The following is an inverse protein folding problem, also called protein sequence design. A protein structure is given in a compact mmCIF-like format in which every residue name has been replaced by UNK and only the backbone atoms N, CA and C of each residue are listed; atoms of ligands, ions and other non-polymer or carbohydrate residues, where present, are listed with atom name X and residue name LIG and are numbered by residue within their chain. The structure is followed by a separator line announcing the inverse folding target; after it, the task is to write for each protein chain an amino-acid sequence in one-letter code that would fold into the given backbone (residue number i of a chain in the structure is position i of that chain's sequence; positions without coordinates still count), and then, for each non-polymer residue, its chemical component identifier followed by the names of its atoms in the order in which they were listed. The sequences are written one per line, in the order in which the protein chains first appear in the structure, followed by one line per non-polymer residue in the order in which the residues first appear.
data_IF_726784461194
#
_entry.id   IF_726784461194
#
_cell.length_a   1.000
_cell.length_b   1.000
_cell.length_c   1.000
_cell.angle_alpha   90.00
_cell.angle_beta   90.00
_cell.angle_gamma   90.00
#
_symmetry.space_group_name_H-M   'P 1'
#
loop_
_entity.id
_entity.type
_entity.pdbx_description
1 polymer ?
#
# COMPACT_ATOMS: atom_id res chain seq x y z
N UNK A 1 -11.26 -17.97 -12.69
CA UNK A 1 -11.90 -16.84 -12.54
C UNK A 1 -12.80 -16.51 -11.63
N UNK A 2 -12.37 -16.20 -10.62
CA UNK A 2 -13.58 -15.56 -9.23
C UNK A 2 -14.13 -14.74 -9.79
N UNK A 3 -15.55 -14.91 -9.39
CA UNK A 3 -16.42 -13.73 -9.68
C UNK A 3 -15.72 -12.62 -8.79
N UNK A 4 -15.33 -11.49 -9.03
CA UNK A 4 -15.12 -10.47 -8.15
C UNK A 4 -16.22 -10.46 -7.72
N UNK A 5 -16.68 -10.26 -6.31
CA UNK A 5 -18.20 -9.64 -5.78
C UNK A 5 -18.33 -8.57 -5.76
N UNK A 6 -19.60 -7.86 -6.89
CA UNK A 6 -19.60 -6.56 -7.00
C UNK A 6 -19.55 -5.78 -5.29
N UNK A 7 -19.02 -4.70 -5.35
CA UNK A 7 -19.12 -3.75 -4.70
C UNK A 7 -20.07 -2.68 -4.57
N UNK A 8 -20.89 -2.20 -3.63
CA UNK A 8 -21.82 -1.50 -3.73
C UNK A 8 -21.17 0.29 -2.54
N UNK A 9 -21.31 0.91 -3.33
CA UNK A 9 -20.92 2.24 -2.93
C UNK A 9 -22.32 2.79 -2.98
N UNK A 10 -22.89 3.73 -1.94
CA UNK A 10 -23.46 4.63 -0.79
C UNK A 10 -23.54 5.89 -1.37
N UNK A 11 -23.78 6.75 -2.42
CA UNK A 11 -23.29 7.81 -2.24
C UNK A 11 -24.21 9.63 -2.07
N UNK A 12 -24.04 9.23 -0.43
CA UNK A 12 -25.01 10.54 -0.21
C UNK A 12 -24.78 11.87 -0.46
N UNK A 13 -22.70 12.03 -0.31
CA UNK A 13 -21.97 13.07 -0.21
C UNK A 13 -22.27 13.37 -2.31
N UNK A 14 -22.51 14.46 -2.72
CA UNK A 14 -22.75 15.07 -4.11
C UNK A 14 -20.86 15.10 -4.30
N UNK A 15 -20.46 16.16 -3.46
CA UNK A 15 -18.83 16.19 -3.78
C UNK A 15 -17.92 15.24 -3.95
N UNK A 16 -18.20 14.22 -3.23
CA UNK A 16 -17.42 12.60 -3.22
C UNK A 16 -17.74 11.96 -4.50
N UNK A 17 -18.63 12.15 -5.28
CA UNK A 17 -19.12 11.77 -6.93
C UNK A 17 -17.80 11.56 -7.86
N UNK A 18 -16.69 12.47 -7.38
CA UNK A 18 -15.33 12.19 -8.52
C UNK A 18 -14.87 11.18 -7.98
N UNK A 19 -14.87 10.88 -6.49
CA UNK A 19 -14.05 9.76 -6.33
C UNK A 19 -13.91 8.45 -6.44
N UNK A 20 -15.37 7.99 -6.97
CA UNK A 20 -15.78 6.66 -7.45
C UNK A 20 -14.90 6.42 -8.83
N UNK A 21 -13.70 5.06 -8.61
CA UNK A 21 -13.60 4.69 -9.83
C UNK A 21 -14.65 4.33 -10.71
N UNK A 22 -14.75 4.39 -11.85
CA UNK A 22 -15.53 3.86 -13.27
C UNK A 22 -14.92 2.68 -13.33
N UNK A 23 -15.74 1.42 -12.57
CA UNK A 23 -15.64 -0.19 -12.66
C UNK A 23 -16.74 -0.76 -12.79
N UNK A 24 -16.97 -1.95 -14.15
CA UNK A 24 -18.15 -2.33 -13.84
C UNK A 24 -18.60 -3.16 -12.52
N UNK A 25 -17.35 -3.52 -11.93
CA UNK A 25 -17.67 -4.52 -10.75
C UNK A 25 -17.94 -3.28 -9.11
N UNK A 26 -17.78 -1.87 -9.58
CA UNK A 26 -18.88 -1.43 -8.42
C UNK A 26 -20.04 -0.29 -9.14
N UNK A 27 -21.00 -0.94 -8.05
CA UNK A 27 -22.22 -0.12 -8.52
C UNK A 27 -22.89 0.51 -7.53
N UNK A 28 -22.98 2.03 -7.72
CA UNK A 28 -23.30 3.67 -7.38
C UNK A 28 -24.43 3.50 -7.07
N UNK A 29 -24.62 3.94 -5.47
CA UNK A 29 -26.31 4.36 -5.62
C UNK A 29 -26.42 5.30 -4.84
N UNK A 30 -26.83 6.54 -5.60
CA UNK A 30 -26.94 7.81 -5.10
C UNK A 30 -28.31 8.19 -4.09
N UNK A 31 -28.32 8.88 -2.75
CA UNK A 31 -29.53 9.50 -2.16
C UNK A 31 -30.09 10.87 -3.18
N UNK A 32 -31.66 10.90 -3.30
CA UNK A 32 -32.20 9.95 -2.81
C UNK A 32 -33.20 8.74 -3.18
N UNK A 33 -32.79 8.39 -4.17
CA UNK A 33 -32.91 7.17 -4.89
C UNK A 33 -33.54 5.91 -3.77
N UNK A 34 -33.22 5.85 -3.05
CA UNK A 34 -33.79 5.10 -2.07
C UNK A 34 -34.65 4.56 -2.01
N UNK A 35 -35.74 4.87 -1.85
CA UNK A 35 -37.63 4.58 -1.80
C UNK A 35 -37.93 3.22 -1.96
N UNK A 36 -37.55 2.93 -3.59
CA UNK A 36 -37.53 1.83 -3.92
C UNK A 36 -36.59 0.73 -3.94
N UNK A 37 -35.04 0.94 -3.10
CA UNK A 37 -33.98 -0.50 -3.01
C UNK A 37 -33.71 -0.20 -2.37
N UNK A 38 -34.29 0.24 -0.86
CA UNK A 38 -33.86 0.21 0.83
C UNK A 38 -33.68 -0.80 1.22
N UNK A 39 -34.31 -2.12 1.20
CA UNK A 39 -34.79 -3.45 1.43
C UNK A 39 -33.39 -4.21 0.89
N UNK A 40 -32.89 -4.23 -0.23
CA UNK A 40 -32.19 -4.34 -1.04
C UNK A 40 -31.11 -3.87 -1.07
N UNK A 41 -30.23 -2.98 0.21
CA UNK A 41 -29.66 -1.84 0.46
C UNK A 41 -29.00 -2.75 1.48
N UNK A 42 -29.76 -3.11 2.66
CA UNK A 42 -29.49 -3.66 3.60
C UNK A 42 -28.97 -4.90 3.60
N UNK A 43 -29.27 -5.82 2.88
CA UNK A 43 -29.35 -7.27 1.94
C UNK A 43 -27.86 -7.62 1.92
N UNK A 44 -27.47 -6.27 1.31
CA UNK A 44 -26.24 -6.51 0.01
C UNK A 44 -24.73 -6.16 1.05
N UNK A 45 -24.35 -6.99 0.36
CA UNK A 45 -22.74 -7.54 0.85
C UNK A 45 -21.57 -6.39 0.62
N UNK A 46 -20.66 -6.00 1.33
CA UNK A 46 -19.70 -5.23 0.54
C UNK A 46 -19.76 -3.90 0.05
N UNK A 47 -20.42 -3.52 1.27
CA UNK A 47 -21.31 -1.97 1.61
C UNK A 47 -20.34 -0.99 1.98
N UNK A 48 -19.84 -0.17 0.79
CA UNK A 48 -19.38 1.78 1.30
C UNK A 48 -20.12 2.53 1.42
N UNK A 49 -19.73 3.35 2.50
CA UNK A 49 -20.63 4.18 2.66
C UNK A 49 -19.79 5.98 2.45
N UNK A 50 -20.64 6.89 1.24
CA UNK A 50 -19.67 7.92 1.04
C UNK A 50 -20.53 9.17 2.19
N UNK A 51 -20.58 9.94 2.85
CA UNK A 51 -21.28 10.94 3.59
C UNK A 51 -20.59 12.11 3.98
N UNK A 52 -21.16 13.07 3.96
CA UNK A 52 -20.57 14.47 4.89
C UNK A 52 -20.69 14.28 6.42
N UNK A 53 -20.09 14.68 7.12
CA UNK A 53 -20.46 15.38 8.28
C UNK A 53 -21.93 15.30 8.55
N UNK A 54 -22.80 16.54 8.07
CA UNK A 54 -23.68 17.13 8.00
C UNK A 54 -24.79 15.92 7.87
N UNK A 55 -24.45 14.71 6.65
CA UNK A 55 -24.91 14.38 6.36
C UNK A 55 -25.24 12.99 7.03
N UNK A 56 -24.43 12.83 7.91
CA UNK A 56 -24.72 11.54 8.36
C UNK A 56 -25.82 10.85 9.32
N UNK A 57 -27.05 11.86 9.68
CA UNK A 57 -28.28 11.73 9.98
C UNK A 57 -28.91 11.10 9.33
N UNK A 58 -29.01 11.14 7.61
CA UNK A 58 -29.63 10.25 6.64
C UNK A 58 -29.55 9.45 6.32
N UNK A 59 -27.96 8.48 6.52
CA UNK A 59 -27.48 7.39 6.05
C UNK A 59 -27.86 6.38 7.45
N UNK A 60 -27.63 6.95 8.81
CA UNK A 60 -27.30 6.54 9.92
C UNK A 60 -28.24 4.82 9.71
N UNK A 61 -30.06 5.13 9.74
CA UNK A 61 -30.59 3.64 9.77
C UNK A 61 -29.64 2.47 8.81
N UNK A 62 -29.36 2.81 7.70
CA UNK A 62 -28.72 2.11 6.70
C UNK A 62 -27.24 1.60 6.86
N UNK A 63 -26.59 2.46 7.87
CA UNK A 63 -25.16 2.16 8.47
C UNK A 63 -25.53 1.39 9.66
N UNK A 64 -26.41 1.35 10.54
CA UNK A 64 -26.59 0.92 11.65
C UNK A 64 -26.99 -0.52 11.23
N UNK A 65 -27.88 -0.87 10.31
CA UNK A 65 -28.49 -1.65 9.44
C UNK A 65 -27.01 -2.63 9.19
N UNK A 66 -26.67 -2.28 8.07
CA UNK A 66 -25.21 -3.32 7.24
C UNK A 66 -24.21 -3.21 8.50
N UNK A 67 -23.81 -2.55 9.69
CA UNK A 67 -23.04 -2.98 10.60
C UNK A 67 -23.48 -3.72 10.89
N UNK A 68 -24.86 -4.07 11.57
CA UNK A 68 -25.43 -5.22 12.37
C UNK A 68 -25.35 -6.09 11.91
N UNK A 69 -25.25 -6.64 10.40
CA UNK A 69 -25.61 -7.86 9.36
C UNK A 69 -24.02 -7.87 8.84
N UNK A 70 -22.70 -7.55 9.53
CA UNK A 70 -21.19 -7.37 8.70
C UNK A 70 -21.56 -7.32 7.48
N UNK A 71 -22.18 -6.09 7.12
CA UNK A 71 -22.16 -6.09 5.61
C UNK A 71 -21.65 -4.45 4.84
N UNK A 72 -21.24 -3.75 5.95
CA UNK A 72 -20.86 -2.67 5.98
C UNK A 72 -18.95 -3.15 5.94
N UNK A 73 -18.54 -2.32 5.05
CA UNK A 73 -17.08 -2.32 5.10
C UNK A 73 -16.32 -1.16 5.68
N UNK A 74 -16.83 -0.16 4.70
CA UNK A 74 -16.46 1.54 5.42
C UNK A 74 -17.27 2.41 5.36
N UNK A 75 -17.74 3.34 6.22
CA UNK A 75 -18.40 4.35 6.75
C UNK A 75 -17.36 5.64 6.12
N UNK A 76 -17.27 6.54 5.38
CA UNK A 76 -16.43 7.38 4.99
C UNK A 76 -17.16 8.63 5.19
N UNK A 77 -16.77 9.95 6.02
CA UNK A 77 -17.02 10.66 6.34
C UNK A 77 -16.62 11.97 5.98
N UNK A 78 -16.86 12.60 4.97
CA UNK A 78 -16.40 13.87 4.98
C UNK A 78 -16.48 14.99 5.98
N UNK A 79 -15.26 15.20 6.75
CA UNK A 79 -15.04 16.92 7.06
C UNK A 79 -15.49 18.15 6.31
N UNK A 80 -16.97 18.36 6.63
CA UNK A 80 -17.37 19.56 5.94
C UNK A 80 -17.80 20.87 6.73
N UNK A 81 -17.83 20.29 8.19
CA UNK A 81 -18.08 20.91 9.37
C UNK A 81 -16.48 20.43 10.45
N UNK A 82 -15.94 21.40 11.58
CA UNK A 82 -15.62 20.78 12.63
C UNK A 82 -15.65 19.68 12.87
N UNK A 83 -14.59 18.82 13.22
CA UNK A 83 -14.73 17.26 13.96
C UNK A 83 -14.72 17.23 14.96
N UNK A 84 -14.18 18.17 16.18
CA UNK A 84 -14.78 18.54 17.20
C UNK A 84 -16.21 17.58 17.69
N UNK A 85 -17.35 18.15 16.92
CA UNK A 85 -18.81 18.06 16.89
C UNK A 85 -19.06 16.59 16.69
N UNK A 86 -18.27 15.73 15.92
CA UNK A 86 -18.10 14.12 15.88
C UNK A 86 -18.86 13.28 16.53
N UNK A 87 -18.45 13.60 18.09
CA UNK A 87 -19.48 12.29 19.18
C UNK A 87 -20.69 13.09 19.23
N UNK A 88 -20.84 14.31 19.23
CA UNK A 88 -22.77 14.63 19.12
C UNK A 88 -23.41 14.15 18.11
N UNK A 89 -23.12 14.05 17.03
CA UNK A 89 -23.30 14.01 15.62
C UNK A 89 -23.70 12.35 15.39
N UNK A 90 -22.89 11.71 16.29
CA UNK A 90 -22.89 10.68 16.45
C UNK A 90 -24.03 10.09 17.12
N UNK A 91 -24.33 10.97 17.96
CA UNK A 91 -25.02 10.54 19.32
C UNK A 91 -26.64 10.70 18.87
N UNK A 92 -26.53 11.99 18.26
CA UNK A 92 -27.90 12.84 17.55
C UNK A 92 -28.16 11.42 16.26
N UNK A 93 -27.43 10.69 15.46
CA UNK A 93 -27.44 10.37 14.83
C UNK A 93 -28.08 8.52 15.06
N UNK A 94 -27.60 8.24 16.98
CA UNK A 94 -28.05 7.15 17.24
C UNK A 94 -26.84 5.85 16.51
N UNK A 95 -25.48 6.62 16.48
CA UNK A 95 -24.54 5.95 15.82
C UNK A 95 -23.59 5.25 17.01
N UNK A 96 -23.19 4.39 17.59
CA UNK A 96 -21.93 3.64 18.01
C UNK A 96 -20.87 4.31 17.37
N UNK A 97 -19.51 4.60 17.83
CA UNK A 97 -18.57 4.26 17.29
C UNK A 97 -18.16 2.81 17.11
N UNK A 98 -17.71 3.10 14.94
CA UNK A 98 -17.23 1.75 14.70
C UNK A 98 -16.10 1.66 13.98
N UNK A 99 -15.53 0.52 14.05
CA UNK A 99 -14.21 0.35 13.33
C UNK A 99 -14.00 0.61 12.21
N UNK A 100 -15.12 0.37 11.82
CA UNK A 100 -15.03 0.44 9.90
C UNK A 100 -15.50 2.21 9.46
N UNK A 101 -15.27 3.08 10.16
CA UNK A 101 -15.50 4.52 10.15
C UNK A 101 -14.40 5.38 10.01
N UNK A 102 -14.01 5.54 8.90
CA UNK A 102 -13.03 6.46 8.45
C UNK A 102 -13.01 8.03 8.14
N UNK A 103 -12.87 9.54 8.78
CA UNK A 103 -13.54 10.85 8.77
C UNK A 103 -11.88 11.14 8.06
N UNK A 104 -12.06 11.86 6.72
CA UNK A 104 -11.62 12.59 5.48
C UNK A 104 -11.47 13.97 4.98
N UNK A 105 -10.65 14.22 4.81
CA UNK A 105 -11.22 15.82 4.34
C UNK A 105 -10.06 15.42 3.21
N UNK A 106 -9.03 14.40 2.75
CA UNK A 106 -8.35 13.93 1.55
C UNK A 106 -9.29 13.60 1.04
N UNK A 107 -9.82 13.33 -0.01
CA UNK A 107 -10.40 12.73 -1.51
C UNK A 107 -9.46 11.37 -1.72
N UNK A 108 -8.42 11.76 -1.56
CA UNK A 108 -7.56 10.58 -1.47
C UNK A 108 -7.78 9.30 -0.88
N UNK A 109 -8.51 9.31 0.26
CA UNK A 109 -8.52 8.24 1.11
C UNK A 109 -9.52 7.56 0.31
N UNK A 110 -10.69 7.46 -0.04
CA UNK A 110 -11.97 6.71 -0.29
C UNK A 110 -11.26 5.99 -1.78
N UNK A 111 -10.68 6.96 -2.68
CA UNK A 111 -10.04 6.54 -3.92
C UNK A 111 -9.16 5.03 -3.16
N UNK A 112 -8.35 5.54 -2.63
CA UNK A 112 -7.19 4.36 -2.48
C UNK A 112 -7.95 2.99 -1.82
N UNK A 113 -8.93 2.99 -1.49
CA UNK A 113 -9.73 2.51 -0.18
C UNK A 113 -10.78 1.30 -1.42
N UNK A 114 -10.82 2.07 -2.49
CA UNK A 114 -11.85 1.56 -3.49
C UNK A 114 -10.87 0.25 -4.37
N UNK A 115 -9.58 0.88 -5.06
CA UNK A 115 -8.47 0.56 -5.73
C UNK A 115 -8.77 -0.75 -4.92
N UNK A 116 -7.79 -0.73 -3.39
CA UNK A 116 -7.63 -2.01 -2.94
C UNK A 116 -8.43 -2.81 -2.86
N UNK A 117 -9.91 -3.01 -2.77
CA UNK A 117 -10.56 -3.62 -2.28
C UNK A 117 -11.17 -4.49 -4.19
N UNK A 118 -10.96 -3.64 -4.91
CA UNK A 118 -11.21 -3.66 -6.09
C UNK A 118 -10.32 -4.96 -6.71
N UNK A 119 -8.76 -4.54 -6.03
CA UNK A 119 -7.78 -5.62 -6.49
C UNK A 119 -7.55 -6.64 -5.59
N UNK A 120 -8.10 -6.98 -4.66
CA UNK A 120 -8.23 -7.65 -3.44
C UNK A 120 -6.87 -7.05 -2.29
N UNK A 121 -6.40 -6.55 -2.74
CA UNK A 121 -5.32 -6.16 -1.31
C UNK A 121 -5.35 -5.36 -0.68
N UNK A 122 -6.64 -5.02 -0.01
CA UNK A 122 -7.01 -4.31 1.45
C UNK A 122 -6.53 -4.24 2.54
N UNK A 123 -5.72 -6.20 2.47
CA UNK A 123 -5.23 -6.00 3.65
C UNK A 123 -3.88 -5.90 3.69
N UNK A 124 -3.21 -5.20 2.47
CA UNK A 124 -1.93 -4.97 2.77
C UNK A 124 -1.56 -3.93 1.90
N UNK A 125 -2.86 -2.89 1.88
CA UNK A 125 -2.38 -1.28 1.46
C UNK A 125 -3.00 -0.49 2.98
N UNK A 126 -2.44 0.69 2.76
CA UNK A 126 -2.43 1.37 4.25
C UNK A 126 -3.84 2.77 3.22
N UNK A 127 -4.31 2.73 4.31
CA UNK A 127 -5.59 3.72 3.84
C UNK A 127 -5.42 5.16 4.38
N UNK A 128 -4.92 5.30 5.36
CA UNK A 128 -4.62 6.56 6.22
C UNK A 128 -3.50 5.99 7.34
N UNK A 129 -2.61 7.04 7.94
CA UNK A 129 -1.58 7.22 8.75
C UNK A 129 -1.54 8.56 9.73
N UNK A 130 -1.53 8.52 10.61
CA UNK A 130 -1.45 9.90 11.85
C UNK A 130 -0.81 9.51 13.05
N UNK A 131 0.11 10.58 13.36
CA UNK A 131 0.95 10.79 14.67
C UNK A 131 -0.10 11.20 15.96
N UNK A 132 0.08 10.43 17.05
CA UNK A 132 -0.38 10.86 18.17
C UNK A 132 0.56 10.88 19.14
N UNK A 133 1.16 11.83 19.52
CA UNK A 133 2.05 11.76 20.63
C UNK A 133 3.51 11.38 19.96
N UNK A 134 4.18 9.96 20.81
CA UNK A 134 5.50 9.25 20.30
C UNK A 134 4.67 7.77 19.50
N UNK A 135 3.36 7.99 18.79
CA UNK A 135 3.09 6.77 18.33
C UNK A 135 2.57 6.90 17.28
N UNK A 136 2.69 6.06 15.72
CA UNK A 136 2.01 6.05 14.52
C UNK A 136 0.67 5.34 14.43
N UNK A 137 -0.42 5.94 14.36
CA UNK A 137 -1.73 4.75 13.70
C UNK A 137 -1.54 5.03 12.84
N UNK A 138 -2.46 3.70 11.99
CA UNK A 138 -2.13 3.60 10.86
C UNK A 138 -3.23 2.68 10.45
N UNK A 139 -3.78 2.74 9.44
CA UNK A 139 -4.83 2.02 9.37
C UNK A 139 -5.07 1.59 7.89
N UNK A 140 -5.36 0.47 7.90
CA UNK A 140 -5.15 -0.50 6.44
C UNK A 140 -6.47 -0.33 5.50
N UNK A 141 -6.89 -0.55 4.04
CA UNK A 141 -7.93 -0.51 3.78
C UNK A 141 -8.70 -1.43 3.86
N UNK A 142 -8.62 -2.30 4.75
CA UNK A 142 -9.82 -3.56 5.42
C UNK A 142 -9.94 -2.72 6.87
N UNK A 143 -9.68 -1.82 7.66
CA UNK A 143 -9.95 -0.74 8.50
C UNK A 143 -9.36 -1.74 9.78
N UNK A 144 -8.36 -2.54 9.15
CA UNK A 144 -7.32 -2.56 10.53
C UNK A 144 -6.42 -1.78 10.94
N UNK A 145 -6.63 -1.69 12.10
CA UNK A 145 -5.95 -0.36 12.90
C UNK A 145 -4.43 -1.07 13.55
N UNK A 146 -3.13 0.00 13.59
CA UNK A 146 -1.92 -0.54 14.14
C UNK A 146 -1.24 0.58 14.78
N UNK A 147 -1.60 0.53 16.09
CA UNK A 147 -0.54 1.51 16.78
C UNK A 147 0.35 1.04 17.06
N UNK A 148 1.72 2.27 16.80
CA UNK A 148 2.85 1.74 16.50
C UNK A 148 3.70 2.94 17.16
N UNK A 149 4.56 2.14 18.64
CA UNK A 149 5.71 3.17 18.74
C UNK A 149 6.64 3.66 17.94
N UNK A 150 6.80 4.63 17.81
CA UNK A 150 8.34 4.88 17.22
C UNK A 150 8.99 4.30 17.69
N UNK A 151 9.65 4.01 19.20
CA UNK A 151 10.37 3.51 19.67
C UNK A 151 10.46 2.04 19.42
N UNK A 152 9.31 1.63 18.91
CA UNK A 152 9.19 -0.24 18.40
C UNK A 152 10.15 -0.74 17.33
N UNK A 153 10.69 -0.01 16.47
CA UNK A 153 11.57 0.08 15.28
C UNK A 153 13.01 0.40 15.49
N UNK A 154 13.83 0.09 14.82
CA UNK A 154 14.73 0.80 14.21
C UNK A 154 14.81 2.10 13.49
N UNK A 155 13.93 1.97 12.27
CA UNK A 155 13.50 2.77 11.08
C UNK A 155 12.85 4.13 11.77
N UNK A 156 11.98 3.37 12.80
CA UNK A 156 11.04 4.65 13.44
C UNK A 156 12.01 5.11 14.12
N UNK A 157 12.65 4.95 15.31
CA UNK A 157 13.60 5.29 15.72
C UNK A 157 14.36 6.35 15.47
N UNK A 158 14.87 6.79 14.18
CA UNK A 158 16.09 7.11 13.59
C UNK A 158 15.31 8.55 12.98
N UNK A 159 14.01 8.65 13.20
CA UNK A 159 13.50 9.68 12.56
C UNK A 159 13.51 10.77 14.03
N UNK A 160 13.83 12.10 13.53
CA UNK A 160 13.46 13.09 14.51
C UNK A 160 11.94 13.80 15.05
N UNK A 161 11.60 14.01 16.56
CA UNK A 161 10.50 13.80 16.36
C UNK A 161 9.91 15.15 15.99
N UNK A 162 10.47 16.23 15.20
CA UNK A 162 9.51 17.63 14.34
C UNK A 162 9.51 16.88 13.24
N UNK A 163 9.99 15.92 12.43
CA UNK A 163 10.03 15.25 11.46
C UNK A 163 8.83 14.30 11.09
N UNK A 164 8.54 13.58 12.56
CA UNK A 164 7.36 12.53 12.95
C UNK A 164 6.36 12.43 11.84
N UNK A 165 5.64 13.78 11.75
CA UNK A 165 3.85 14.58 11.03
C UNK A 165 4.30 14.63 9.24
N UNK A 166 6.11 14.36 9.07
CA UNK A 166 5.99 15.03 7.59
C UNK A 166 6.40 13.80 6.97
N UNK A 167 5.50 12.54 6.80
CA UNK A 167 5.05 11.82 6.18
C UNK A 167 4.00 12.06 4.63
N UNK A 168 4.76 11.24 3.50
CA UNK A 168 3.61 11.01 2.60
C UNK A 168 3.46 9.57 2.51
N UNK A 169 2.21 9.35 2.33
CA UNK A 169 1.55 7.98 1.79
C UNK A 169 1.68 7.76 0.00
N UNK A 170 1.90 6.39 0.04
CA UNK A 170 2.35 6.39 -1.49
C UNK A 170 0.53 6.88 -1.98
N UNK A 171 0.41 6.86 -3.14
CA UNK A 171 -1.10 7.20 -4.26
C UNK A 171 -1.57 5.67 -4.17
N UNK A 172 -1.38 4.90 -4.16
CA UNK A 172 -1.99 3.40 -4.26
C UNK A 172 -1.82 3.24 -2.80
N UNK A 173 -1.17 3.57 -1.59
CA UNK A 173 -1.40 2.99 -0.10
C UNK A 173 -0.24 1.78 -0.07
N UNK A 174 0.47 1.35 -0.83
CA UNK A 174 1.86 0.35 -0.94
C UNK A 174 2.96 1.30 0.46
N UNK A 175 2.89 2.08 0.60
CA UNK A 175 4.36 2.26 1.68
C UNK A 175 3.85 4.10 2.50
N UNK A 176 4.27 3.92 3.86
CA UNK A 176 4.72 5.57 3.80
C UNK A 176 6.22 6.08 3.88
N UNK A 177 6.43 6.99 3.59
CA UNK A 177 7.62 7.86 3.10
C UNK A 177 7.71 8.86 4.24
N UNK A 178 8.87 8.62 4.64
CA UNK A 178 9.87 9.84 5.49
C UNK A 178 10.78 10.20 4.85
N UNK A 179 10.57 11.61 3.85
CA UNK A 179 11.84 12.03 3.05
C UNK A 179 12.86 12.20 3.75
N UNK A 180 13.20 12.59 5.08
CA UNK A 180 14.15 13.65 5.61
C UNK A 180 15.19 12.36 6.34
N UNK A 181 14.43 11.00 6.62
CA UNK A 181 15.04 9.84 7.11
C UNK A 181 15.13 9.08 5.78
N UNK A 182 14.61 9.17 4.41
CA UNK A 182 14.85 8.34 3.61
C UNK A 182 14.37 6.82 3.64
N UNK A 183 13.26 6.63 4.96
CA UNK A 183 12.55 5.48 5.34
C UNK A 183 11.33 5.39 4.52
N UNK A 184 10.83 3.91 3.86
CA UNK A 184 9.75 3.32 3.39
C UNK A 184 9.44 2.10 3.94
N UNK A 185 8.12 2.65 4.53
CA UNK A 185 7.78 1.30 5.70
C UNK A 185 6.08 0.98 4.62
N UNK A 186 5.69 -0.50 4.61
CA UNK A 186 4.20 -0.41 4.09
C UNK A 186 4.14 -1.16 6.01
N UNK A 187 2.57 -2.04 5.59
CA UNK A 187 2.19 -2.58 6.36
C UNK A 187 2.52 -3.91 7.23
N UNK A 188 3.28 -4.62 6.06
CA UNK A 188 3.79 -5.94 7.12
C UNK A 188 4.98 -5.79 7.60
N UNK A 189 5.76 -4.42 7.63
CA UNK A 189 6.31 -4.15 8.42
C UNK A 189 6.25 -3.39 9.39
N UNK A 190 4.61 -3.16 9.29
CA UNK A 190 4.23 -2.69 11.06
C UNK A 190 3.44 -3.80 11.82
N UNK A 191 2.78 -5.00 10.86
CA UNK A 191 3.00 -6.46 11.69
C UNK A 191 3.96 -6.86 11.73
N UNK A 192 4.84 -6.76 11.72
CA UNK A 192 5.87 -7.40 12.39
C UNK A 192 6.28 -6.69 13.47
N UNK A 193 6.02 -5.75 13.95
CA UNK A 193 6.50 -5.32 14.71
C UNK A 193 5.26 -5.86 16.47
N UNK A 194 4.00 -5.61 16.27
CA UNK A 194 2.57 -6.25 16.93
C UNK A 194 2.45 -7.44 17.02
N UNK A 195 2.45 -8.17 16.10
CA UNK A 195 2.47 -9.91 16.19
C UNK A 195 3.82 -10.41 16.05
N UNK A 196 4.51 -11.50 16.80
CA UNK A 196 5.59 -12.19 17.01
C UNK A 196 5.81 -13.44 15.95
N UNK A 197 4.70 -13.87 15.79
CA UNK A 197 4.76 -15.27 14.51
C UNK A 197 4.82 -14.29 13.37
N UNK A 198 3.99 -13.24 13.18
CA UNK A 198 3.83 -12.21 11.90
C UNK A 198 5.52 -11.50 11.38
N UNK A 199 6.06 -11.86 12.81
CA UNK A 199 8.02 -11.28 12.70
C UNK A 199 8.47 -12.16 12.10
N UNK A 200 8.64 -13.37 12.83
CA UNK A 200 9.57 -14.98 12.53
C UNK A 200 8.95 -15.17 11.00
N UNK A 201 7.65 -14.68 10.65
CA UNK A 201 6.60 -15.65 8.66
C UNK A 201 7.97 -14.16 7.78
N UNK A 202 7.48 -12.83 8.53
CA UNK A 202 8.49 -11.69 7.56
C UNK A 202 9.87 -11.70 7.78
N UNK A 203 10.45 -12.13 8.78
CA UNK A 203 12.05 -12.14 8.90
C UNK A 203 12.36 -13.37 7.99
N UNK A 204 11.54 -14.63 7.95
CA UNK A 204 11.89 -15.81 6.71
C UNK A 204 11.58 -15.67 5.36
N UNK A 205 10.69 -14.99 5.00
CA UNK A 205 10.27 -13.98 4.01
C UNK A 205 11.07 -13.07 3.00
N UNK A 206 11.68 -12.59 4.10
CA UNK A 206 12.47 -11.49 4.16
C UNK A 206 14.07 -11.97 3.69
N UNK A 207 14.52 -13.01 4.62
CA UNK A 207 15.87 -13.60 4.36
C UNK A 207 15.78 -14.77 2.93
N UNK A 208 14.28 -15.33 2.56
CA UNK A 208 14.42 -16.08 1.66
C UNK A 208 14.41 -15.09 0.45
N UNK A 209 14.17 -13.72 0.63
CA UNK A 209 13.90 -12.61 -0.70
C UNK A 209 15.41 -12.28 -0.77
N UNK A 210 15.98 -11.59 0.72
CA UNK A 210 17.46 -11.35 0.18
C UNK A 210 18.23 -12.69 -0.33
N UNK A 211 18.41 -13.98 -0.18
CA UNK A 211 19.17 -15.00 -0.54
C UNK A 211 19.09 -15.07 -2.21
N UNK A 212 17.61 -15.06 -2.59
CA UNK A 212 17.20 -14.91 -4.00
C UNK A 212 17.53 -14.27 -4.62
N UNK A 213 18.13 -12.56 -3.99
CA UNK A 213 18.11 -11.70 -4.86
C UNK A 213 19.73 -11.48 -4.67
N UNK A 214 20.37 -12.36 -3.61
CA UNK A 214 21.71 -12.18 -4.15
C UNK A 214 22.09 -13.35 -4.70
N UNK A 215 21.46 -14.24 -4.96
CA UNK A 215 21.75 -15.30 -6.13
C UNK A 215 21.42 -14.56 -7.78
N UNK A 216 20.27 -14.00 -8.35
CA UNK A 216 20.07 -13.41 -9.25
C UNK A 216 21.16 -12.86 -9.61
N UNK A 217 21.77 -12.03 -8.48
CA UNK A 217 23.07 -10.30 -9.05
C UNK A 217 24.34 -11.33 -9.21
N UNK A 218 24.28 -12.67 -8.80
CA UNK A 218 25.31 -13.65 -8.44
C UNK A 218 25.46 -14.68 -10.49
N UNK A 219 23.94 -14.56 -10.87
CA UNK A 219 23.88 -15.23 -12.03
C UNK A 219 23.77 -14.05 -13.54
N UNK A 220 23.20 -12.91 -12.99
CA UNK A 220 23.63 -12.02 -13.56
C UNK A 220 25.08 -11.59 -13.47
N UNK A 221 26.34 -11.47 -12.80
CA UNK A 221 27.69 -11.40 -12.68
C UNK A 221 28.26 -12.25 -13.67
N UNK A 222 27.40 -13.61 -13.28
CA UNK A 222 28.05 -14.84 -14.45
C UNK A 222 28.43 -14.84 -15.82
N UNK A 223 26.65 -14.24 -16.32
CA UNK A 223 25.95 -13.93 -17.37
C UNK A 223 26.90 -12.90 -17.97
N UNK A 224 27.34 -12.17 -17.42
CA UNK A 224 28.59 -10.81 -17.99
C UNK A 224 29.74 -11.26 -17.95
N UNK A 225 30.39 -12.56 -17.23
CA UNK A 225 31.85 -13.37 -17.17
C UNK A 225 32.37 -12.61 -16.35
N UNK A 226 32.12 -11.26 -15.42
CA UNK A 226 32.36 -10.41 -14.53
C UNK A 226 33.30 -11.54 -13.06
N UNK A 227 34.49 -11.63 -12.64
CA UNK A 227 35.15 -11.74 -11.59
C UNK A 227 34.83 -11.20 -10.56
N UNK A 228 34.21 -11.83 -9.13
CA UNK A 228 33.90 -10.80 -7.91
C UNK A 228 34.93 -9.82 -7.24
N UNK A 229 36.34 -9.78 -7.78
CA UNK A 229 37.45 -9.39 -7.94
C UNK A 229 37.09 -7.73 -8.76
N UNK A 230 36.76 -8.33 -9.78
CA UNK A 230 36.41 -7.06 -10.93
C UNK A 230 35.59 -5.62 -10.67
N UNK A 231 34.47 -6.04 -9.60
CA UNK A 231 33.83 -4.88 -9.02
C UNK A 231 34.48 -4.19 -7.82
N UNK A 232 34.90 -2.88 -8.90
CA UNK A 232 35.59 -1.54 -8.18
C UNK A 232 34.54 -0.70 -7.07
N UNK A 233 35.41 -0.43 -6.06
CA UNK A 233 34.68 -0.58 -4.65
C UNK A 233 34.04 -0.84 -4.08
N UNK A 234 34.52 -2.17 -5.03
CA UNK A 234 33.83 -3.79 -3.11
C UNK A 234 34.91 -4.27 -3.19
N UNK A 235 34.99 -4.74 -1.99
CA UNK A 235 35.65 -6.19 -1.90
C UNK A 235 35.43 -7.53 -2.31
N UNK A 236 36.36 -8.23 -2.95
CA UNK A 236 35.58 -9.88 -3.12
C UNK A 236 34.74 -10.72 -2.19
N UNK A 237 35.13 -9.88 -1.01
CA UNK A 237 34.31 -10.56 0.45
C UNK A 237 32.94 -9.81 0.42
N UNK A 238 32.66 -8.84 0.12
CA UNK A 238 31.65 -7.93 0.35
C UNK A 238 30.77 -8.58 -0.64
N UNK A 239 31.49 -8.53 -1.92
CA UNK A 239 30.73 -9.24 -3.53
C UNK A 239 30.18 -10.73 -2.75
N UNK A 240 30.54 -11.34 -2.52
CA UNK A 240 30.31 -13.15 -1.86
C UNK A 240 29.00 -12.88 -0.90
N UNK A 241 29.55 -12.30 -0.31
CA UNK A 241 28.25 -12.09 1.03
C UNK A 241 26.97 -11.87 0.60
N UNK A 242 27.21 -10.35 -0.05
CA UNK A 242 25.87 -9.89 -1.17
C UNK A 242 25.45 -10.94 -1.57
N UNK A 243 26.11 -12.04 -2.60
CA UNK A 243 25.84 -12.76 -3.38
C UNK A 243 25.26 -13.91 -2.41
N UNK A 244 25.19 -14.02 -1.36
CA UNK A 244 24.81 -14.80 -0.21
C UNK A 244 23.37 -14.58 0.28
N UNK A 245 22.97 -13.53 0.11
CA UNK A 245 21.68 -12.70 0.63
C UNK A 245 22.26 -12.17 1.81
N UNK A 246 23.36 -11.30 1.77
CA UNK A 246 23.06 -9.95 2.96
C UNK A 246 22.75 -8.62 1.89
N UNK A 247 21.74 -7.74 3.07
CA UNK A 247 21.56 -6.66 2.74
C UNK A 247 22.65 -5.76 2.06
N UNK A 248 22.08 -4.89 0.86
CA UNK A 248 23.08 -4.04 0.04
C UNK A 248 22.16 -3.09 0.11
N UNK A 249 23.14 -2.14 0.74
CA UNK A 249 22.51 -0.64 0.34
C UNK A 249 22.74 -0.08 -1.45
N UNK A 250 21.84 1.19 -1.35
CA UNK A 250 21.68 1.70 -2.84
C UNK A 250 22.96 1.89 -3.22
N UNK A 251 24.07 2.73 -2.58
CA UNK A 251 25.37 2.92 -2.90
C UNK A 251 26.18 1.55 -3.60
N UNK A 252 25.99 0.55 -2.81
CA UNK A 252 26.51 -0.88 -3.16
C UNK A 252 25.97 -1.40 -4.33
N UNK A 253 24.72 -1.23 -4.37
CA UNK A 253 24.13 -1.31 -5.86
C UNK A 253 24.69 -0.48 -7.23
N UNK A 254 24.84 0.74 -6.99
CA UNK A 254 25.69 1.59 -8.17
C UNK A 254 26.86 1.13 -8.24
N UNK A 255 27.62 0.76 -7.40
CA UNK A 255 29.14 -0.03 -7.76
C UNK A 255 29.23 -1.11 -8.85
N UNK A 256 27.58 -2.23 -8.55
CA UNK A 256 27.25 -3.47 -9.10
C UNK A 256 26.94 -2.78 -10.09
N UNK A 257 25.89 -1.79 -10.55
CA UNK A 257 25.75 -1.41 -11.78
C UNK A 257 26.27 -1.01 -12.54
N UNK A 258 27.68 -0.34 -12.00
CA UNK A 258 28.62 0.26 -12.69
C UNK A 258 29.31 -0.59 -13.27
N UNK A 259 29.24 -1.66 -12.43
CA UNK A 259 30.68 -2.27 -12.91
C UNK A 259 30.09 -3.45 -13.85
N UNK A 260 28.83 -3.65 -14.39
CA UNK A 260 28.07 -4.44 -15.27
C UNK A 260 27.91 -3.27 -16.67
N UNK A 261 28.69 -2.16 -16.42
CA UNK A 261 27.95 -1.01 -17.35
C UNK A 261 26.81 -0.37 -17.74
N UNK A 262 26.31 -0.61 -16.78
CA UNK A 262 24.22 -0.22 -16.44
C UNK A 262 24.32 0.71 -15.69
N UNK A 263 23.14 1.45 -15.83
CA UNK A 263 22.35 2.10 -15.10
C UNK A 263 21.69 1.70 -14.03
N UNK A 264 21.50 2.20 -13.02
CA UNK A 264 21.02 1.97 -11.56
C UNK A 264 19.84 1.16 -11.87
N UNK A 265 18.80 1.43 -12.63
CA UNK A 265 17.48 1.24 -12.95
C UNK A 265 17.47 0.05 -14.02
N UNK A 266 17.90 -0.07 -15.08
CA UNK A 266 18.36 -0.80 -15.84
C UNK A 266 19.31 -2.50 -15.49
N UNK A 267 19.73 -2.29 -14.83
CA UNK A 267 20.70 -2.83 -13.49
C UNK A 267 19.35 -4.00 -12.38
N UNK A 268 18.55 -3.05 -11.92
CA UNK A 268 17.73 -3.64 -11.61
C UNK A 268 16.61 -4.47 -11.79
N UNK A 269 16.43 -3.94 -13.31
CA UNK A 269 15.32 -4.74 -14.51
C UNK A 269 15.74 -6.10 -14.82
N UNK A 270 17.41 -5.63 -14.93
CA UNK A 270 18.07 -7.07 -15.39
C UNK A 270 17.96 -8.13 -14.21
N UNK A 271 18.62 -7.83 -13.16
CA UNK A 271 18.43 -8.73 -11.96
C UNK A 271 17.22 -9.39 -11.56
N UNK A 272 15.49 -8.71 -11.71
CA UNK A 272 14.75 -8.93 -11.32
C UNK A 272 14.12 -9.94 -12.26
N UNK A 273 14.03 -10.07 -13.69
CA UNK A 273 14.26 -10.85 -14.74
C UNK A 273 15.06 -12.24 -14.12
N UNK A 274 15.86 -12.45 -13.60
CA UNK A 274 16.48 -12.98 -12.97
C UNK A 274 15.75 -13.85 -11.46
N UNK A 275 15.29 -13.19 -10.89
CA UNK A 275 14.65 -13.85 -9.55
C UNK A 275 13.86 -14.80 -10.07
N UNK A 276 14.23 -15.80 -9.29
CA UNK A 276 12.35 -16.97 -9.90
C UNK A 276 11.42 -16.09 -9.60
N UNK A 277 10.30 -16.54 -10.81
CA UNK A 277 8.74 -16.71 -10.33
C UNK A 277 8.96 -17.07 -8.67
N UNK A 278 8.19 -16.44 -7.64
CA UNK A 278 7.61 -16.64 -6.74
C UNK A 278 6.49 -17.38 -6.80
N UNK A 279 6.17 -18.06 -7.93
CA UNK A 279 4.58 -18.69 -8.18
C UNK A 279 4.76 -20.39 -7.63
N UNK A 280 4.38 -20.38 -6.28
CA UNK A 280 3.47 -21.41 -5.02
C UNK A 280 4.62 -22.87 -4.84
N UNK A 281 5.57 -22.69 -4.74
CA UNK A 281 5.81 -24.10 -4.77
C UNK A 281 6.51 -24.40 -2.95
N UNK A 282 7.06 -23.52 -1.98
CA UNK A 282 7.56 -23.61 -0.91
C UNK A 282 7.45 -23.13 0.19
N UNK A 283 5.65 -23.06 -0.04
CA UNK A 283 4.89 -23.04 1.90
C UNK A 283 4.19 -24.34 1.66
N UNK A 284 5.28 -25.15 2.46
CA UNK A 284 5.49 -26.66 3.41
C UNK A 284 5.97 -26.67 3.95
N UNK A 285 6.21 -25.57 5.19
CA UNK A 285 6.53 -26.13 6.61
C UNK A 285 5.63 -24.82 7.51
N UNK A 286 4.74 -26.01 8.60
CA UNK A 286 3.69 -25.63 9.49
C UNK A 286 2.20 -24.99 8.72
N UNK A 287 1.35 -26.01 8.26
CA UNK A 287 0.45 -26.23 8.51
C UNK A 287 -0.23 -27.20 9.16
N UNK A 288 -0.78 -26.27 9.82
CA UNK A 288 -1.83 -27.21 11.28
C UNK A 288 -3.05 -25.78 11.15
N UNK A 289 -3.53 -25.27 10.74
CA UNK A 289 -5.35 -25.00 10.81
C UNK A 289 -6.08 -24.18 9.80
N UNK A 290 -7.02 -24.87 9.19
CA UNK A 290 -7.87 -24.89 8.10
C UNK A 290 -7.51 -24.47 6.77
N UNK A 291 -7.60 -25.43 5.78
CA UNK A 291 -7.89 -25.14 4.40
C UNK A 291 -9.19 -23.92 3.87
N UNK A 292 -9.25 -24.22 2.82
CA UNK A 292 -10.14 -23.37 1.77
C UNK A 292 -10.27 -22.17 1.26
N UNK A 293 -9.79 -21.07 0.46
CA UNK A 293 -9.66 -21.89 -0.89
C UNK A 293 -8.72 -20.65 -1.89
N UNK A 294 -8.18 -21.21 -2.56
CA UNK A 294 -7.26 -20.91 -3.93
C UNK A 294 -7.68 -20.01 -4.80
N UNK A 295 -6.62 -18.92 -5.00
CA UNK A 295 -7.07 -18.28 -6.22
C UNK A 295 -5.51 -17.86 -6.65
N UNK A 296 -5.00 -17.64 -7.47
CA UNK A 296 -3.69 -17.57 -8.49
C UNK A 296 -3.84 -15.95 -8.47
N UNK A 297 -3.00 -15.36 -8.19
CA UNK A 297 -2.09 -14.11 -8.62
C UNK A 297 -0.61 -13.94 -8.38
N UNK A 298 -0.07 -13.35 -9.17
CA UNK A 298 1.35 -13.29 -8.85
C UNK A 298 2.11 -12.16 -8.49
N UNK A 299 3.04 -12.32 -7.06
CA UNK A 299 3.59 -11.77 -5.84
C UNK A 299 4.55 -10.54 -6.38
N UNK A 300 4.62 -10.55 -7.28
CA UNK A 300 5.72 -8.88 -8.34
C UNK A 300 4.60 -7.93 -8.70
N UNK A 301 3.37 -7.93 -8.80
CA UNK A 301 2.53 -6.94 -8.86
C UNK A 301 2.19 -5.57 -7.31
N UNK A 302 2.59 -6.50 -6.45
CA UNK A 302 2.42 -6.33 -5.00
C UNK A 302 3.09 -4.81 -4.44
N UNK A 303 4.52 -4.95 -5.18
CA UNK A 303 5.64 -4.12 -4.62
C UNK A 303 5.95 -3.06 -5.20
N UNK A 304 5.00 -2.24 -6.16
CA UNK A 304 4.60 -0.70 -6.54
C UNK A 304 6.36 -0.28 -7.43
N UNK A 305 6.89 -1.30 -8.27
CA UNK A 305 8.01 -1.02 -9.10
C UNK A 305 7.46 -1.00 -10.73
N UNK A 306 6.38 -0.45 -11.34
CA UNK A 306 5.96 -0.30 -12.12
C UNK A 306 6.20 1.23 -12.97
N UNK A 307 6.13 2.44 -12.30
CA UNK A 307 5.97 3.42 -12.42
C UNK A 307 7.20 4.03 -12.55
N UNK A 308 8.35 4.24 -12.59
CA UNK A 308 9.36 5.18 -12.11
C UNK A 308 9.80 4.81 -13.70
N UNK A 309 9.27 4.46 -14.89
CA UNK A 309 9.75 4.43 -16.45
C UNK A 309 9.24 4.96 -17.12
N UNK A 310 8.17 5.55 -16.53
CA UNK A 310 7.15 7.00 -17.71
C UNK A 310 7.50 7.80 -16.98
N UNK A 311 8.01 8.51 -16.61
CA UNK A 311 8.96 9.86 -16.30
C UNK A 311 9.80 10.29 -16.71
N UNK A 312 10.81 9.13 -16.62
CA UNK A 312 11.99 9.33 -17.52
C UNK A 312 11.96 10.20 -19.29
N UNK A 313 10.93 9.12 -19.91
CA UNK A 313 10.34 8.93 -21.60
C UNK A 313 10.01 10.28 -21.97
N UNK A 314 9.30 11.31 -20.96
CA UNK A 314 8.83 12.40 -21.42
C UNK A 314 9.85 13.40 -21.04
N UNK A 315 10.71 13.67 -20.53
CA UNK A 315 12.01 14.73 -20.65
C UNK A 315 12.94 14.42 -22.31
N UNK A 316 12.75 13.50 -22.52
CA UNK A 316 13.82 12.85 -24.19
C UNK A 316 13.10 14.00 -25.22
N UNK A 317 11.81 14.48 -24.92
CA UNK A 317 11.14 14.54 -26.72
C UNK A 317 10.62 16.20 -26.54
N UNK A 318 11.95 17.21 -26.27
CA UNK A 318 11.62 18.46 -26.45
C UNK A 318 12.73 18.81 -27.18
N UNK A 319 12.88 19.24 -28.32
CA UNK A 319 14.50 19.35 -29.49
C UNK A 319 14.57 20.87 -28.64
N UNK A 320 16.05 20.36 -29.29
CA UNK A 320 16.76 21.68 -29.16
C UNK A 320 16.63 22.00 -30.67
N UNK A 321 16.43 23.48 -30.42
CA UNK A 321 16.59 24.65 -31.68
C UNK A 321 17.93 24.79 -31.74
N UNK A 322 18.35 25.02 -32.99
CA UNK A 322 19.75 24.90 -33.62
C UNK A 322 20.47 26.47 -32.65
N UNK A 323 21.63 26.30 -32.63
CA UNK A 323 22.75 27.75 -32.56
C UNK A 323 22.51 28.41 -34.12
N UNK A 324 22.13 29.27 -34.04
CA UNK A 324 22.02 30.74 -35.45
C UNK A 324 22.89 32.20 -35.11
N UNK A 325 23.93 32.64 -34.92
CA UNK A 325 23.87 33.83 -35.52
C UNK A 325 23.49 34.97 -34.59
N UNK A 326 24.03 36.24 -33.79
CA UNK A 326 24.80 37.41 -34.40
C UNK A 326 24.87 38.43 -32.90
N UNK A 327 26.38 38.58 -33.16
CA UNK A 327 27.14 39.92 -32.75
C UNK A 327 27.22 40.01 -31.64
#
# INVERSE_FOLDING_TARGET
MLEKQPMFILLHDRDSQGVIPRSKSLKTINFPNLKDNLENLESTKYLFILTSLTGLAEVADIVRTANQKHHLRVLFIREDIDSQWLPQIFDQANLRTMRNTIVHTDSEIPKRVFEAWRIGAQDHLIAKATVLGDRLLVVSCSMEEFEIPFQAMPALQCIPENERDDFIISEEGGYIYWQGADIHLDIDAFRSVIDPVEKQRFEALRLNHDKLFGQAIKALRQQHQLKQSEIAGLSERQVRRIESGERTKVNTLELLAKAHGMELAEYLDAVARLLPNISGQELRVVDSYSEETKSQDKPWELMGFKEQVQVIKKKSNSECPDMEECN
#
